data_IF_741876245599
#
_entry.id   IF_741876245599
#
_cell.length_a   1.000
_cell.length_b   1.000
_cell.length_c   1.000
_cell.angle_alpha   90.00
_cell.angle_beta   90.00
_cell.angle_gamma   90.00
#
_symmetry.space_group_name_H-M   'P 1'
#
loop_
_entity.id
_entity.type
_entity.pdbx_description
1 polymer ?
#
# COMPACT_ATOMS: atom_id res chain seq x y z
N UNK A 1 4.35 3.16 -16.99
CA UNK A 1 3.75 2.80 -17.89
C UNK A 1 4.41 1.16 -18.58
N UNK A 2 4.74 0.43 -17.02
CA UNK A 2 5.59 -0.58 -17.30
C UNK A 2 7.05 -0.63 -17.98
N UNK A 3 7.38 -1.13 -18.94
CA UNK A 3 9.00 -0.79 -19.96
C UNK A 3 8.82 0.20 -20.37
N UNK A 4 7.46 0.90 -20.81
CA UNK A 4 7.60 2.27 -22.02
C UNK A 4 7.31 1.18 -23.34
N UNK A 5 7.22 0.33 -23.39
CA UNK A 5 7.14 -0.89 -25.02
C UNK A 5 5.92 -0.97 -25.26
N UNK A 6 5.24 -1.09 -26.44
CA UNK A 6 4.24 -1.38 -26.97
C UNK A 6 4.38 -2.36 -28.08
N UNK A 7 3.81 -3.32 -28.07
CA UNK A 7 3.61 -4.30 -29.24
C UNK A 7 2.83 -3.30 -30.45
N UNK A 8 3.06 -2.90 -31.67
CA UNK A 8 2.73 -1.79 -32.46
C UNK A 8 1.18 -3.13 -32.96
N UNK A 9 1.44 -4.57 -33.17
CA UNK A 9 0.33 -4.98 -33.58
C UNK A 9 -0.58 -5.70 -32.73
N UNK A 10 -0.24 -6.05 -31.31
CA UNK A 10 -1.35 -6.03 -30.29
C UNK A 10 -1.89 -5.25 -29.44
N UNK A 11 -1.28 -3.52 -29.57
CA UNK A 11 -1.53 -2.70 -28.60
C UNK A 11 -0.76 -3.34 -26.55
N UNK A 12 -0.77 -4.02 -26.36
CA UNK A 12 -0.11 -4.92 -25.16
C UNK A 12 1.25 -3.49 -25.10
N UNK A 13 0.99 -3.19 -23.85
CA UNK A 13 2.39 -3.10 -23.01
C UNK A 13 2.85 -3.70 -22.23
N UNK A 14 4.18 -3.88 -22.95
CA UNK A 14 4.84 -4.52 -22.09
C UNK A 14 5.69 -4.06 -20.27
N UNK A 15 5.65 -5.56 -19.48
CA UNK A 15 5.69 -5.27 -18.28
C UNK A 15 7.28 -5.01 -18.06
N UNK A 16 7.73 -4.53 -16.48
CA UNK A 16 9.37 -3.98 -16.48
C UNK A 16 9.30 -4.91 -15.13
N UNK A 17 9.12 -5.84 -14.60
CA UNK A 17 9.04 -6.34 -13.30
C UNK A 17 10.38 -6.84 -13.76
N UNK A 18 11.06 -7.38 -14.09
CA UNK A 18 12.61 -7.69 -13.89
C UNK A 18 13.22 -6.51 -12.47
N UNK A 19 13.14 -5.29 -12.71
CA UNK A 19 13.39 -4.37 -11.64
C UNK A 19 13.18 -4.58 -10.39
N UNK A 20 11.94 -5.73 -10.20
CA UNK A 20 11.60 -6.12 -8.51
C UNK A 20 12.59 -7.25 -7.94
N UNK A 21 13.62 -7.51 -8.67
CA UNK A 21 14.90 -8.12 -8.50
C UNK A 21 15.78 -7.84 -7.98
N UNK A 22 16.32 -7.98 -6.70
CA UNK A 22 18.04 -7.26 -6.15
C UNK A 22 18.85 -8.01 -7.41
N UNK A 23 19.68 -6.56 -7.35
CA UNK A 23 20.98 -5.93 -8.35
C UNK A 23 22.08 -6.23 -7.04
N UNK A 24 23.04 -7.23 -6.93
CA UNK A 24 23.75 -6.92 -6.28
C UNK A 24 24.84 -5.30 -6.18
N UNK A 25 24.94 -4.93 -5.14
CA UNK A 25 25.53 -3.44 -5.00
C UNK A 25 24.26 -2.39 -5.37
N UNK A 26 23.37 -2.68 -5.85
CA UNK A 26 22.31 -1.24 -6.05
C UNK A 26 21.00 -1.66 -5.55
N UNK A 27 20.70 -0.72 -4.48
CA UNK A 27 18.74 -0.77 -4.45
C UNK A 27 18.13 -0.53 -5.30
N UNK A 28 17.04 -1.23 -5.51
CA UNK A 28 15.58 -0.96 -6.62
C UNK A 28 15.13 -0.08 -6.60
N UNK A 29 14.16 0.53 -7.71
CA UNK A 29 13.43 2.05 -7.56
C UNK A 29 12.25 2.72 -6.48
N UNK A 30 12.20 1.32 -5.21
CA UNK A 30 11.45 1.47 -3.97
C UNK A 30 12.48 1.87 -2.94
N UNK A 31 13.91 1.74 -3.30
CA UNK A 31 15.19 1.82 -2.05
C UNK A 31 15.02 0.49 -1.22
N UNK A 32 14.96 -0.98 -2.14
CA UNK A 32 14.62 -1.96 -0.80
C UNK A 32 16.63 -1.89 -1.35
N UNK A 33 17.26 -2.72 -0.19
CA UNK A 33 18.69 -2.74 -0.19
C UNK A 33 18.68 -4.35 -1.07
N UNK A 34 19.99 -4.76 -1.74
CA UNK A 34 20.15 -5.25 -2.47
C UNK A 34 19.70 -6.89 -1.39
N UNK A 35 19.39 -8.25 -1.87
CA UNK A 35 18.93 -9.33 -0.78
C UNK A 35 19.09 -10.46 -1.97
N UNK A 36 19.94 -11.80 -1.59
CA UNK A 36 20.49 -12.61 -2.33
C UNK A 36 19.29 -13.51 -2.59
N UNK A 37 18.37 -13.67 -1.89
CA UNK A 37 17.35 -14.13 -1.81
C UNK A 37 16.28 -14.08 -3.18
N UNK A 38 16.48 -12.19 -3.74
CA UNK A 38 15.85 -12.19 -4.64
C UNK A 38 16.92 -11.95 -5.70
N UNK A 39 17.44 -12.50 -5.96
CA UNK A 39 18.65 -12.24 -7.33
C UNK A 39 18.30 -13.06 -8.40
N UNK A 40 18.37 -12.34 -9.74
CA UNK A 40 17.90 -12.78 -10.73
C UNK A 40 17.91 -14.36 -10.74
N UNK A 41 17.41 -14.94 -11.50
CA UNK A 41 17.76 -16.83 -11.68
C UNK A 41 16.75 -16.94 -12.71
N UNK A 42 16.85 -17.83 -13.99
CA UNK A 42 15.91 -18.25 -15.49
C UNK A 42 14.92 -18.71 -14.63
N UNK A 43 13.53 -18.49 -14.72
CA UNK A 43 11.83 -19.26 -14.51
C UNK A 43 12.32 -18.15 -13.01
N UNK A 44 12.72 -17.98 -12.07
CA UNK A 44 12.55 -17.23 -10.82
C UNK A 44 11.51 -16.14 -11.28
N UNK A 45 10.60 -16.02 -10.07
CA UNK A 45 9.58 -14.86 -9.83
C UNK A 45 10.51 -13.90 -8.55
N UNK A 46 10.30 -12.48 -9.05
CA UNK A 46 10.87 -11.77 -8.36
C UNK A 46 9.81 -11.18 -7.39
N UNK A 47 10.05 -10.57 -6.15
CA UNK A 47 9.85 -10.59 -4.40
C UNK A 47 8.78 -9.36 -5.17
N UNK A 48 7.34 -8.96 -4.52
CA UNK A 48 6.57 -8.69 -4.68
C UNK A 48 5.83 -8.22 -3.30
N UNK A 49 5.87 -6.78 -3.38
CA UNK A 49 5.36 -6.24 -2.13
C UNK A 49 3.36 -6.07 -1.97
N UNK A 50 3.05 -6.41 -3.56
CA UNK A 50 1.61 -6.92 -3.72
C UNK A 50 1.23 -7.79 -2.57
N UNK A 51 0.15 -7.27 -1.67
CA UNK A 51 -1.14 -7.66 -0.28
C UNK A 51 -2.29 -7.69 -0.73
N UNK A 52 -2.84 -8.25 -2.02
CA UNK A 52 -4.32 -8.65 -1.57
C UNK A 52 -4.79 -9.45 -0.37
N UNK A 53 -5.56 -9.03 0.11
CA UNK A 53 -6.34 -9.18 1.51
C UNK A 53 -7.59 -9.83 1.31
N UNK A 54 -8.30 -10.99 1.59
CA UNK A 54 -9.41 -11.39 2.14
C UNK A 54 -9.61 -11.61 4.03
N UNK A 55 -10.43 -10.79 4.99
CA UNK A 55 -10.65 -11.38 6.14
C UNK A 55 -11.62 -11.88 6.18
N UNK A 56 -12.30 -12.28 6.72
CA UNK A 56 -13.39 -13.32 7.06
C UNK A 56 -13.28 -13.78 9.09
N UNK A 57 -14.69 -14.05 8.71
CA UNK A 57 -14.66 -14.22 10.42
C UNK A 57 -14.62 -15.76 10.85
N UNK A 58 -13.88 -16.16 11.32
CA UNK A 58 -13.34 -17.87 11.51
C UNK A 58 -14.26 -18.89 12.24
N UNK A 59 -15.31 -18.40 13.02
CA UNK A 59 -16.69 -19.20 13.05
C UNK A 59 -17.47 -19.33 12.33
N UNK A 60 -17.70 -18.09 11.51
CA UNK A 60 -18.77 -18.02 10.33
C UNK A 60 -18.67 -18.28 9.42
N UNK A 61 -17.35 -18.28 8.88
CA UNK A 61 -17.00 -18.49 7.36
C UNK A 61 -16.92 -16.88 6.46
N UNK A 62 -17.85 -15.86 7.02
CA UNK A 62 -18.55 -15.00 6.52
C UNK A 62 -17.36 -13.56 6.28
N UNK A 63 -17.32 -13.63 5.20
CA UNK A 63 -16.80 -12.13 5.24
C UNK A 63 -16.32 -10.66 5.33
N UNK A 64 -15.63 -10.51 6.24
CA UNK A 64 -15.66 -9.24 6.99
C UNK A 64 -15.13 -8.22 6.14
N UNK A 65 -13.91 -8.04 5.18
CA UNK A 65 -12.98 -6.98 3.99
C UNK A 65 -12.49 -7.86 3.21
N UNK A 66 -12.51 -6.89 2.11
CA UNK A 66 -11.51 -7.39 1.12
C UNK A 66 -10.81 -6.07 0.60
N UNK A 67 -9.55 -6.28 0.65
CA UNK A 67 -8.79 -5.20 0.28
C UNK A 67 -7.01 -5.00 -0.27
N UNK A 68 -6.97 -4.14 -1.23
CA UNK A 68 -5.90 -4.29 -2.06
C UNK A 68 -5.30 -3.25 -2.31
N UNK A 69 -3.57 -2.80 -2.25
CA UNK A 69 -3.50 -1.24 -2.79
C UNK A 69 -2.49 -1.54 -3.84
N UNK A 70 -1.85 -0.61 -4.44
CA UNK A 70 -1.31 -0.38 -5.19
C UNK A 70 -0.27 0.64 -4.61
N UNK A 71 1.47 0.89 -4.82
CA UNK A 71 2.01 1.87 -4.49
C UNK A 71 3.65 1.11 -3.98
N UNK A 72 4.27 0.58 -4.72
CA UNK A 72 5.52 0.05 -4.82
C UNK A 72 5.35 -0.73 -3.13
N UNK A 73 6.84 -0.10 -2.43
CA UNK A 73 7.13 -0.80 -0.85
C UNK A 73 6.15 -0.16 -0.09
N UNK A 74 5.40 0.68 -0.43
CA UNK A 74 4.16 1.22 0.15
C UNK A 74 2.81 0.51 0.34
N UNK A 75 2.92 -0.59 -0.22
CA UNK A 75 1.30 -1.54 -0.47
C UNK A 75 1.64 -1.92 0.60
N UNK A 76 2.29 -1.96 1.59
CA UNK A 76 2.14 -3.39 2.87
C UNK A 76 1.68 -2.04 4.12
N UNK A 77 2.54 -1.37 4.58
CA UNK A 77 1.99 -0.31 5.47
C UNK A 77 0.85 0.31 5.36
N UNK A 78 0.21 0.66 3.86
CA UNK A 78 -1.04 1.19 3.62
C UNK A 78 -1.78 0.22 3.91
N UNK A 79 -1.92 -0.58 3.43
CA UNK A 79 -3.03 -1.78 3.33
C UNK A 79 -2.96 -2.42 5.43
N UNK A 80 -1.89 -2.49 5.95
CA UNK A 80 -2.06 -2.54 7.18
C UNK A 80 -2.80 -1.77 8.41
N UNK A 81 -2.45 -0.07 8.01
CA UNK A 81 -2.71 0.89 8.45
C UNK A 81 -4.86 0.88 8.21
N UNK A 82 -5.27 0.54 7.17
CA UNK A 82 -6.44 0.69 6.52
C UNK A 82 -6.85 -0.28 7.72
N UNK A 83 -6.45 -1.43 7.61
CA UNK A 83 -6.95 -2.84 8.36
C UNK A 83 -6.75 -2.75 9.87
N UNK A 84 -5.97 -1.83 10.46
CA UNK A 84 -6.20 -1.16 11.87
C UNK A 84 -7.27 -0.55 11.80
N UNK A 85 -6.80 1.20 11.13
CA UNK A 85 -8.41 1.98 11.59
C UNK A 85 -9.60 1.58 11.13
N UNK A 86 -9.86 0.61 10.09
CA UNK A 86 -11.21 -0.41 10.34
C UNK A 86 -11.48 -1.39 11.37
N UNK A 87 -10.97 -2.17 11.23
CA UNK A 87 -11.01 -3.34 12.35
C UNK A 87 -10.93 -3.26 13.77
N UNK A 88 -9.57 -1.89 13.96
CA UNK A 88 -9.64 -1.99 15.59
C UNK A 88 -10.26 -0.93 16.02
N UNK A 89 -9.74 0.67 15.23
CA UNK A 89 -10.24 2.09 15.35
C UNK A 89 -11.71 1.99 15.12
N UNK A 90 -12.40 1.09 14.79
CA UNK A 90 -13.86 1.17 14.41
C UNK A 90 -13.95 2.22 13.10
N UNK A 91 -13.32 2.33 12.47
CA UNK A 91 -13.46 3.47 11.73
C UNK A 91 -14.32 3.47 10.51
N UNK A 92 -14.83 3.88 9.53
CA UNK A 92 -15.45 3.51 8.54
C UNK A 92 -14.74 3.56 7.28
N UNK A 93 -14.73 2.74 6.42
CA UNK A 93 -13.90 2.49 5.48
C UNK A 93 -13.35 3.82 4.54
N UNK A 94 -14.04 4.47 4.83
CA UNK A 94 -13.81 6.02 3.82
C UNK A 94 -12.91 6.37 5.14
N UNK A 95 -13.37 6.47 6.36
CA UNK A 95 -12.57 7.23 7.20
C UNK A 95 -11.20 6.35 7.27
N UNK A 96 -11.30 4.98 7.36
CA UNK A 96 -9.78 4.54 7.19
C UNK A 96 -8.81 4.75 6.03
N UNK A 97 -9.26 4.81 4.73
CA UNK A 97 -8.52 5.28 3.35
C UNK A 97 -8.44 6.53 3.43
N UNK A 98 -9.25 7.81 3.69
CA UNK A 98 -8.99 8.99 3.61
C UNK A 98 -7.86 9.82 4.61
N UNK A 99 -7.69 8.73 5.96
CA UNK A 99 -7.17 8.42 7.16
C UNK A 99 -5.66 9.30 6.65
N UNK A 100 -4.70 10.13 6.63
CA UNK A 100 -2.94 9.96 6.35
C UNK A 100 -2.05 9.28 6.69
N UNK A 101 -1.20 8.69 6.18
CA UNK A 101 -0.85 7.59 6.20
C UNK A 101 0.70 8.00 6.79
N UNK A 102 1.68 7.30 7.39
CA UNK A 102 2.86 6.96 7.25
C UNK A 102 3.67 5.90 6.69
N UNK A 103 4.81 5.66 6.47
CA UNK A 103 5.15 4.51 5.86
C UNK A 103 7.08 4.53 6.53
N UNK A 104 7.59 3.46 6.78
CA UNK A 104 8.53 3.14 7.10
C UNK A 104 9.01 1.99 6.27
N UNK A 105 9.89 1.32 6.10
CA UNK A 105 10.81 0.33 5.34
C UNK A 105 11.66 -0.37 5.47
N UNK A 106 12.05 0.10 7.19
CA UNK A 106 13.29 -0.09 7.87
C UNK A 106 14.62 0.59 7.11
N UNK A 107 15.30 0.98 5.75
CA UNK A 107 16.16 1.41 4.98
C UNK A 107 15.13 2.16 3.83
N UNK A 108 15.36 3.49 3.84
CA UNK A 108 16.37 4.24 4.59
C UNK A 108 15.94 4.49 5.99
N UNK A 109 16.71 4.81 6.99
CA UNK A 109 16.17 4.74 8.24
C UNK A 109 15.12 5.90 8.77
N UNK A 110 14.01 6.37 7.79
CA UNK A 110 12.85 7.49 7.98
C UNK A 110 11.90 7.04 7.58
N UNK A 111 11.27 7.68 8.56
CA UNK A 111 9.64 7.52 8.66
C UNK A 111 9.03 8.26 8.05
N UNK A 112 8.53 8.36 6.74
CA UNK A 112 7.77 9.41 5.55
C UNK A 112 6.33 9.19 6.08
N UNK A 113 5.21 10.46 6.42
CA UNK A 113 4.03 10.68 6.90
C UNK A 113 3.76 12.07 6.09
N UNK A 114 2.10 11.95 5.67
CA UNK A 114 1.82 12.86 5.12
C UNK A 114 1.24 13.95 5.51
N UNK A 115 1.56 15.11 4.95
CA UNK A 115 1.81 16.62 5.81
C UNK A 115 -0.18 16.35 6.78
N UNK A 116 -0.98 16.05 6.36
CA UNK A 116 -2.26 16.53 6.98
C UNK A 116 -2.47 15.42 8.23
N UNK A 117 -1.38 14.73 8.94
CA UNK A 117 -0.81 13.88 10.12
C UNK A 117 -1.32 15.13 11.01
N UNK A 118 -2.04 14.87 12.12
CA UNK A 118 -1.87 15.80 13.24
C UNK A 118 -0.17 16.39 14.18
N UNK A 119 -0.08 17.26 14.10
CA UNK A 119 1.34 17.82 13.86
C UNK A 119 2.00 17.61 15.66
N UNK A 120 0.71 17.22 16.80
CA UNK A 120 0.85 16.94 18.06
C UNK A 120 1.60 15.28 17.69
N UNK A 121 1.23 14.51 17.01
CA UNK A 121 1.49 13.00 16.88
C UNK A 121 3.05 12.84 16.61
N UNK A 122 3.17 13.92 15.27
CA UNK A 122 4.59 14.26 14.84
C UNK A 122 5.49 14.40 16.11
N UNK A 123 5.00 15.81 16.83
CA UNK A 123 6.12 16.22 17.79
C UNK A 123 6.33 14.98 18.91
N UNK A 124 5.46 14.24 19.17
CA UNK A 124 5.76 13.56 20.27
C UNK A 124 6.49 12.63 20.00
N UNK A 125 6.43 11.46 18.41
CA UNK A 125 7.16 11.18 17.88
C UNK A 125 8.58 11.46 17.75
N UNK A 126 8.62 12.36 17.30
CA UNK A 126 10.05 12.83 17.43
C UNK A 126 10.66 13.12 19.15
N UNK A 127 9.97 13.91 19.92
CA UNK A 127 11.06 14.18 20.95
C UNK A 127 10.60 13.35 21.91
N UNK A 128 9.38 12.22 22.06
CA UNK A 128 9.60 11.04 23.31
C UNK A 128 10.13 9.62 22.52
N UNK A 129 10.11 9.55 21.02
CA UNK A 129 10.55 8.36 20.36
C UNK A 129 11.65 8.63 19.57
N UNK A 130 12.03 9.82 19.36
CA UNK A 130 13.62 9.73 19.15
C UNK A 130 13.05 9.15 16.76
N UNK A 131 12.32 9.27 16.64
CA UNK A 131 11.91 9.10 15.27
C UNK A 131 12.33 10.01 14.64
N UNK A 132 13.11 9.71 13.39
CA UNK A 132 13.38 10.85 12.25
C UNK A 132 12.47 10.66 11.11
N UNK A 133 11.47 11.53 11.39
CA UNK A 133 10.24 11.64 10.80
C UNK A 133 10.63 13.14 9.40
N UNK A 134 10.07 12.16 8.16
CA UNK A 134 10.15 13.09 6.99
C UNK A 134 8.79 13.42 6.48
N UNK A 135 8.42 15.03 6.29
CA UNK A 135 7.37 15.08 5.62
C UNK A 135 7.22 14.60 4.25
N UNK A 136 6.26 14.40 3.54
CA UNK A 136 5.22 14.46 2.40
C UNK A 136 4.67 14.76 1.74
N UNK A 137 3.86 16.03 1.11
CA UNK A 137 2.56 15.91 0.70
C UNK A 137 1.42 14.89 0.57
N UNK A 138 2.32 14.13 -0.22
CA UNK A 138 0.84 12.65 -0.33
C UNK A 138 2.19 11.44 -0.79
N UNK A 139 1.67 9.98 -0.07
CA UNK A 139 2.33 8.96 -0.33
C UNK A 139 1.84 8.75 -1.61
N UNK A 140 2.61 8.15 -2.99
CA UNK A 140 2.30 7.31 -3.53
C UNK A 140 1.58 6.42 -3.32
N UNK A 141 0.56 5.86 -2.73
CA UNK A 141 -0.35 4.67 -3.14
C UNK A 141 -1.65 5.01 -2.71
N UNK A 142 -1.78 3.45 -3.10
CA UNK A 142 -3.89 3.56 -3.51
C UNK A 142 -4.53 2.86 -2.93
N UNK A 143 -5.14 2.72 -1.95
CA UNK A 143 -5.69 1.45 -1.62
C UNK A 143 -7.43 1.28 -2.04
N UNK A 144 -7.88 -0.03 -2.27
CA UNK A 144 -9.14 -0.23 -2.71
C UNK A 144 -9.61 -1.44 -1.54
N UNK A 145 -10.80 -0.98 -0.98
CA UNK A 145 -11.52 -1.53 0.01
C UNK A 145 -12.83 -1.59 0.14
N UNK A 146 -13.53 -3.28 -0.07
CA UNK A 146 -14.93 -3.39 0.49
C UNK A 146 -14.89 -3.99 1.66
N UNK A 147 -16.02 -3.42 2.77
CA UNK A 147 -16.18 -4.19 4.09
C UNK A 147 -17.59 -4.40 4.29
N UNK A 148 -17.78 -5.62 4.83
CA UNK A 148 -19.20 -6.17 5.19
C UNK A 148 -19.63 -5.32 6.90
N UNK A 149 -20.72 -4.81 7.10
CA UNK A 149 -20.76 -3.93 8.33
C UNK A 149 -22.10 -4.79 9.10
N UNK A 150 -22.00 -3.89 10.49
CA UNK A 150 -22.89 -5.08 10.96
C UNK A 150 -24.26 -4.92 10.49
N UNK A 151 -24.99 -3.58 9.53
CA UNK A 151 -26.10 -3.63 9.38
C UNK A 151 -26.64 -4.62 8.09
N UNK A 152 -25.57 -5.63 7.80
CA UNK A 152 -25.22 -6.62 6.55
C UNK A 152 -24.91 -5.62 5.04
N UNK A 153 -25.02 -4.29 5.28
CA UNK A 153 -24.76 -3.64 3.93
C UNK A 153 -22.92 -3.67 3.57
N UNK A 154 -22.69 -3.46 2.21
CA UNK A 154 -21.60 -3.79 1.95
C UNK A 154 -21.10 -2.48 1.61
N UNK A 155 -19.85 -2.15 2.28
CA UNK A 155 -19.57 -0.52 2.48
C UNK A 155 -17.96 -0.40 1.74
N UNK A 156 -17.80 0.05 -0.03
CA UNK A 156 -16.89 0.30 -0.69
C UNK A 156 -16.13 1.92 -0.43
N UNK A 157 -14.72 1.88 -0.35
CA UNK A 157 -14.10 3.13 -0.90
C UNK A 157 -13.54 3.05 -1.63
N UNK A 158 -12.98 3.94 -2.67
CA UNK A 158 -11.65 3.72 -3.52
C UNK A 158 -10.96 5.34 -3.35
N UNK A 159 -9.71 4.79 -2.82
CA UNK A 159 -8.79 6.11 -2.57
C UNK A 159 -8.51 7.47 -3.46
N UNK A 160 -8.72 8.60 -2.62
CA UNK A 160 -8.57 9.39 -3.17
C UNK A 160 -7.52 10.50 -3.87
N UNK A 161 -6.34 9.90 -3.40
CA UNK A 161 -4.76 9.68 -4.40
C UNK A 161 -4.63 9.46 -5.67
N UNK A 162 -5.52 8.75 -5.92
CA UNK A 162 -5.82 8.49 -7.47
C UNK A 162 -5.84 9.63 -7.99
N UNK A 163 -5.52 9.90 -8.87
CA UNK A 163 -5.42 11.34 -10.00
C UNK A 163 -6.81 10.91 -10.67
N UNK A 164 -6.66 9.30 -11.17
CA UNK A 164 -8.35 9.53 -12.25
C UNK A 164 -9.16 8.68 -11.42
N UNK A 165 -10.71 9.17 -11.49
CA UNK A 165 -11.51 8.67 -10.74
C UNK A 165 -11.49 7.35 -10.88
N UNK A 166 -11.60 6.95 -9.65
CA UNK A 166 -11.92 5.53 -8.96
C UNK A 166 -12.83 5.35 -8.32
N UNK A 167 -14.63 4.73 -8.30
CA UNK A 167 -15.19 4.75 -7.69
C UNK A 167 -15.65 3.62 -7.19
N UNK A 168 -16.47 2.75 -5.68
CA UNK A 168 -16.75 1.91 -6.25
C UNK A 168 -18.17 2.07 -5.98
N UNK A 169 -19.34 0.86 -6.88
CA UNK A 169 -20.57 1.15 -7.39
C UNK A 169 -20.50 -0.74 -7.04
N UNK A 170 -21.96 -0.76 -6.69
CA UNK A 170 -23.05 -1.73 -6.06
C UNK A 170 -24.24 -1.89 -6.72
N UNK A 171 -24.98 -2.69 -6.15
CA UNK A 171 -26.51 -2.89 -5.96
C UNK A 171 -27.18 -3.41 -4.68
#
# INVERSE_FOLDING_TARGET
MGSLRISPTLGIVWNNEMDDFSIPGRSNSFGFVPSPANFIQPGKRPLSSMSPIIIYNSNTGKVKMVIGASGGSYIISAIAQTVIYTLIFNKTIKEAIDFPRFHNQFLPPETLYEITIPQEIITNLVNERNQNMTVTSKLKNVVQAFVVNMDGYIYGNSDFRRETGSFPAGF
#
